data_IF_404829046908
#
_entry.id   IF_404829046908
#
_cell.length_a   1.000
_cell.length_b   1.000
_cell.length_c   1.000
_cell.angle_alpha   90.00
_cell.angle_beta   90.00
_cell.angle_gamma   90.00
#
_symmetry.space_group_name_H-M   'P 1'
#
loop_
_entity.id
_entity.type
_entity.pdbx_description
1 polymer ?
#
# COMPACT_ATOMS: atom_id res chain seq x y z
N UNK A 1 -2.39 -16.58 8.71
CA UNK A 1 -2.84 -15.59 8.91
C UNK A 1 -3.73 -15.48 10.48
N UNK A 2 -4.20 -16.33 10.95
CA UNK A 2 -4.75 -16.71 12.37
C UNK A 2 -3.96 -16.57 13.25
N UNK A 3 -3.19 -16.83 13.47
CA UNK A 3 -1.91 -16.73 14.62
C UNK A 3 -1.12 -15.35 14.35
N UNK A 4 -1.18 -14.77 13.50
CA UNK A 4 -0.48 -13.71 13.79
C UNK A 4 -1.70 -12.30 13.74
N UNK A 5 -2.71 -12.54 13.57
CA UNK A 5 -3.72 -11.81 13.59
C UNK A 5 -4.41 -11.96 15.43
N UNK A 6 -4.00 -13.07 16.01
CA UNK A 6 -4.03 -13.51 17.36
C UNK A 6 -2.79 -12.44 18.31
N UNK A 7 -1.80 -13.01 17.71
CA UNK A 7 -0.94 -11.84 18.31
C UNK A 7 -1.08 -10.42 18.17
N UNK A 8 -1.58 -10.29 16.98
CA UNK A 8 -1.49 -8.47 17.05
C UNK A 8 -2.60 -8.09 17.97
N UNK A 9 -3.67 -8.52 17.82
CA UNK A 9 -4.74 -8.29 18.98
C UNK A 9 -4.90 -8.81 19.97
N UNK A 10 -3.41 -9.04 20.48
CA UNK A 10 -3.46 -9.18 21.50
C UNK A 10 -2.00 -8.53 22.13
N UNK A 11 -1.30 -7.39 21.50
CA UNK A 11 -0.40 -6.22 21.29
C UNK A 11 0.85 -6.83 21.35
N UNK A 12 1.20 -8.40 21.17
CA UNK A 12 2.20 -8.93 21.46
C UNK A 12 3.20 -8.27 19.67
N UNK A 13 2.42 -8.24 18.91
CA UNK A 13 2.96 -8.01 17.45
C UNK A 13 2.67 -6.58 16.77
N UNK A 14 3.08 -5.89 16.30
CA UNK A 14 2.77 -4.63 15.41
C UNK A 14 2.37 -4.45 14.09
N UNK A 15 1.55 -4.37 14.06
CA UNK A 15 1.25 -3.52 12.59
C UNK A 15 2.48 -2.50 12.03
N UNK A 16 3.24 -3.18 11.41
CA UNK A 16 4.12 -2.25 10.65
C UNK A 16 5.59 -3.16 9.24
N UNK A 17 6.09 -2.38 8.92
CA UNK A 17 7.04 -2.96 7.96
C UNK A 17 6.50 -3.84 6.98
N UNK A 18 6.95 -5.13 7.03
CA UNK A 18 6.58 -6.23 5.82
C UNK A 18 5.36 -6.64 6.18
N UNK A 19 4.87 -7.05 7.51
CA UNK A 19 3.60 -7.30 7.83
C UNK A 19 2.72 -6.82 7.46
N UNK A 20 2.39 -5.21 6.91
CA UNK A 20 1.24 -4.44 6.42
C UNK A 20 0.97 -5.14 5.16
N UNK A 21 2.13 -5.28 4.21
CA UNK A 21 2.22 -5.88 2.92
C UNK A 21 1.64 -6.79 2.68
N UNK A 22 1.99 -8.04 3.53
CA UNK A 22 1.56 -9.56 3.75
C UNK A 22 -0.42 -9.23 3.93
N UNK A 23 -0.77 -8.53 4.67
CA UNK A 23 -2.07 -8.53 4.74
C UNK A 23 -2.63 -7.70 4.10
N UNK A 24 -2.22 -6.48 3.34
CA UNK A 24 -2.82 -6.13 2.27
C UNK A 24 -2.70 -7.09 1.12
N UNK A 25 -1.90 -7.90 0.83
CA UNK A 25 -2.18 -9.10 -0.52
C UNK A 25 -3.44 -9.55 -0.26
N UNK A 26 -3.55 -10.23 0.96
CA UNK A 26 -4.72 -11.11 1.56
C UNK A 26 -6.32 -10.61 1.12
N UNK A 27 -5.94 -8.93 1.17
CA UNK A 27 -7.47 -8.79 0.83
C UNK A 27 -8.19 -8.91 -0.82
N UNK A 28 -6.78 -9.79 -1.28
CA UNK A 28 -6.91 -10.01 -2.72
C UNK A 28 -6.80 -11.30 -2.51
N UNK A 29 -7.09 -12.18 -1.81
CA UNK A 29 -7.31 -13.72 -2.05
C UNK A 29 -8.15 -14.06 -2.85
N UNK A 30 -7.76 -14.79 -3.56
CA UNK A 30 -8.74 -16.05 -4.60
C UNK A 30 -10.33 -16.53 -2.96
N UNK A 31 -10.17 -16.72 -1.93
CA UNK A 31 -10.82 -17.28 -1.53
C UNK A 31 -11.43 -16.50 -0.08
N UNK A 32 -12.37 -16.72 -0.47
CA UNK A 32 -13.72 -15.48 0.13
C UNK A 32 -13.91 -15.61 1.31
N UNK A 33 -13.42 -16.89 1.86
CA UNK A 33 -13.63 -17.18 3.74
C UNK A 33 -12.20 -16.23 4.27
N UNK A 34 -11.23 -16.21 3.62
CA UNK A 34 -9.54 -15.91 4.04
C UNK A 34 -9.52 -14.32 3.86
N UNK A 35 -10.77 -13.60 2.67
CA UNK A 35 -10.11 -12.36 2.53
C UNK A 35 -11.09 -11.66 3.10
N UNK A 36 -12.66 -12.45 4.03
CA UNK A 36 -13.54 -11.87 4.59
C UNK A 36 -13.11 -11.99 6.64
N UNK A 37 -12.39 -13.16 6.46
CA UNK A 37 -11.29 -12.86 7.97
C UNK A 37 -10.81 -11.75 8.02
N UNK A 38 -9.69 -11.15 6.88
CA UNK A 38 -8.65 -10.44 7.17
C UNK A 38 -9.36 -8.86 6.92
N UNK A 39 -10.29 -8.53 5.73
CA UNK A 39 -11.30 -6.97 6.12
C UNK A 39 -12.12 -7.15 7.59
N UNK A 40 -12.69 -8.35 8.18
CA UNK A 40 -13.29 -8.30 9.22
C UNK A 40 -11.50 -7.73 10.27
N UNK A 41 -11.07 -8.18 10.76
CA UNK A 41 -9.07 -7.93 11.41
C UNK A 41 -9.40 -6.43 11.02
N UNK A 42 -8.84 -6.40 9.52
CA UNK A 42 -8.90 -4.75 9.71
C UNK A 42 -9.68 -3.47 10.25
N UNK A 43 -11.40 -3.98 9.81
CA UNK A 43 -12.53 -2.88 10.18
C UNK A 43 -12.75 -3.29 12.01
N UNK A 44 -12.41 -4.11 13.01
CA UNK A 44 -12.50 -4.30 13.79
C UNK A 44 -11.24 -4.27 15.24
N UNK A 45 -10.34 -4.56 14.34
CA UNK A 45 -9.36 -4.56 15.03
C UNK A 45 -7.78 -3.32 14.70
N UNK A 46 -7.56 -3.34 13.76
CA UNK A 46 -6.29 -2.50 13.40
C UNK A 46 -7.04 -1.22 13.11
N UNK A 47 -7.72 -0.46 12.44
CA UNK A 47 -8.30 0.44 12.14
C UNK A 47 -8.96 1.12 13.55
N UNK A 48 -9.57 0.74 14.25
CA UNK A 48 -10.07 1.11 15.55
C UNK A 48 -8.81 1.75 16.36
N UNK A 49 -7.98 0.93 16.68
CA UNK A 49 -6.46 0.83 17.01
C UNK A 49 -5.47 1.86 17.16
N UNK A 50 -4.84 1.83 15.41
CA UNK A 50 -4.54 3.09 14.28
C UNK A 50 -5.10 3.90 13.70
N UNK A 51 -5.66 4.88 14.32
CA UNK A 51 -5.95 5.67 13.51
C UNK A 51 -5.74 6.76 12.21
N UNK A 52 -5.94 6.74 11.05
CA UNK A 52 -4.62 7.09 10.13
C UNK A 52 -3.90 6.26 9.83
N UNK A 53 -4.79 4.60 9.62
CA UNK A 53 -3.17 3.28 9.58
C UNK A 53 -3.32 3.77 7.79
N UNK A 54 -3.94 3.70 7.08
CA UNK A 54 -4.28 3.88 5.44
C UNK A 54 -3.73 4.78 4.86
N UNK A 55 -3.72 5.93 5.61
CA UNK A 55 -3.35 7.20 5.18
C UNK A 55 -1.80 6.79 5.25
N UNK A 56 -1.37 6.60 6.30
CA UNK A 56 0.17 6.70 6.79
C UNK A 56 1.21 5.87 5.37
N UNK A 57 0.31 4.51 5.15
CA UNK A 57 0.57 3.58 4.21
C UNK A 57 0.43 3.28 3.01
N UNK A 58 -0.58 4.23 2.34
CA UNK A 58 -1.30 4.02 1.00
C UNK A 58 -0.07 4.77 0.19
N UNK A 59 0.24 5.55 -0.25
CA UNK A 59 1.51 5.88 -0.93
C UNK A 59 2.53 4.98 -1.31
N UNK A 60 3.06 4.38 -0.06
CA UNK A 60 3.98 3.46 0.15
C UNK A 60 3.69 2.21 -0.18
N UNK A 61 2.03 1.57 -0.46
CA UNK A 61 1.78 0.63 -0.81
C UNK A 61 1.54 0.91 -2.06
N UNK A 62 1.28 1.78 -2.81
CA UNK A 62 1.21 2.30 -4.43
C UNK A 62 2.80 1.66 -5.07
N UNK A 63 3.63 2.03 -4.32
CA UNK A 63 5.27 1.85 -5.31
C UNK A 63 5.50 0.67 -4.89
N UNK A 64 5.16 -0.32 -3.19
CA UNK A 64 5.63 -1.78 -3.27
C UNK A 64 4.85 -2.28 -4.16
N UNK A 65 3.41 -2.21 -3.89
CA UNK A 65 2.66 -3.09 -5.30
C UNK A 65 3.10 -3.33 -6.23
N UNK A 66 3.20 -2.05 -7.07
CA UNK A 66 4.04 -1.69 -8.24
C UNK A 66 5.25 -2.00 -8.67
N UNK A 67 6.64 -2.63 -7.57
CA UNK A 67 7.67 -2.86 -7.29
C UNK A 67 8.15 -1.55 -8.03
N UNK A 68 7.60 -0.13 -7.82
CA UNK A 68 8.27 0.70 -8.22
C UNK A 68 9.82 1.07 -7.17
N UNK A 69 10.81 0.97 -7.51
CA UNK A 69 11.78 1.20 -7.04
C UNK A 69 13.03 2.28 -7.35
N UNK A 70 12.13 3.11 -8.45
CA UNK A 70 12.43 4.83 -8.90
C UNK A 70 12.50 5.96 -7.55
N UNK A 71 11.35 5.76 -7.04
CA UNK A 71 11.14 6.70 -6.06
C UNK A 71 11.88 7.03 -5.05
N UNK A 72 12.89 7.90 -4.35
CA UNK A 72 13.91 7.60 -3.56
C UNK A 72 13.50 7.65 -2.07
N UNK A 73 11.97 8.31 -2.01
CA UNK A 73 11.13 7.56 -0.29
C UNK A 73 10.44 6.79 -0.43
N UNK A 74 10.40 6.19 -1.37
CA UNK A 74 9.41 5.16 -1.06
C UNK A 74 10.45 3.62 -2.04
N UNK A 75 11.23 3.76 -2.29
CA UNK A 75 11.98 2.46 -3.12
C UNK A 75 12.03 1.39 -2.33
N UNK A 76 12.38 1.97 -1.03
CA UNK A 76 12.71 1.00 0.36
C UNK A 76 11.34 -0.31 0.78
N UNK A 77 10.16 0.34 0.69
CA UNK A 77 8.95 0.17 0.46
C UNK A 77 8.78 -1.36 -0.23
N UNK A 78 9.65 -0.99 -1.83
CA UNK A 78 9.23 -1.51 -2.98
C UNK A 78 10.17 -2.83 -2.60
N UNK A 79 11.85 -2.22 -2.49
CA UNK A 79 13.00 -3.36 -2.09
C UNK A 79 12.77 -4.28 -1.02
N UNK A 80 11.92 -4.18 0.03
CA UNK A 80 12.15 -4.96 1.25
C UNK A 80 10.64 -5.88 1.22
N UNK A 81 9.47 -5.37 -0.35
CA UNK A 81 8.62 -5.82 -0.37
C UNK A 81 8.07 -6.13 -1.19
N UNK A 82 9.49 -6.97 -2.36
CA UNK A 82 9.31 -7.39 -3.56
C UNK A 82 8.28 -8.49 -3.60
N UNK A 83 8.57 -9.77 -2.76
CA UNK A 83 7.49 -10.65 -2.49
C UNK A 83 6.22 -10.79 -2.65
N UNK A 84 5.69 -9.55 -2.21
CA UNK A 84 4.19 -8.85 -1.75
C UNK A 84 4.21 -8.27 -3.47
N UNK A 85 5.00 -7.62 -4.19
CA UNK A 85 4.56 -7.13 -5.59
C UNK A 85 3.11 -7.77 -5.88
N UNK A 86 2.29 -7.09 -6.67
CA UNK A 86 1.56 -7.49 -7.14
C UNK A 86 1.66 -6.65 -8.73
N UNK A 87 2.94 -6.18 -9.24
CA UNK A 87 3.13 -5.49 -10.60
C UNK A 87 2.31 -5.84 -11.54
N UNK A 88 2.00 -7.30 -12.17
CA UNK A 88 1.47 -8.00 -13.03
C UNK A 88 0.11 -8.14 -12.82
N UNK A 89 -0.55 -7.97 -11.67
CA UNK A 89 -2.36 -8.96 -11.07
C UNK A 89 -2.85 -7.07 -10.89
N UNK A 90 -3.31 -6.56 -12.13
CA UNK A 90 -3.94 -5.25 -12.04
C UNK A 90 -5.06 -5.52 -11.11
N UNK A 91 -6.33 -6.42 -10.98
CA UNK A 91 -7.67 -6.30 -10.69
C UNK A 91 -7.23 -6.87 -9.21
N UNK A 92 -5.84 -7.16 -8.64
CA UNK A 92 -5.85 -7.64 -7.17
C UNK A 92 -5.26 -6.29 -6.26
N UNK A 93 -4.46 -5.56 -7.50
CA UNK A 93 -4.08 -3.99 -6.94
C UNK A 93 -5.28 -3.41 -6.70
N UNK A 94 -5.92 -3.04 -7.68
CA UNK A 94 -7.52 -2.42 -7.39
C UNK A 94 -8.02 -2.75 -6.14
N UNK A 95 -8.26 -4.05 -5.85
CA UNK A 95 -9.06 -4.60 -5.29
C UNK A 95 -8.31 -4.10 -3.50
N UNK A 96 -7.20 -4.12 -3.67
CA UNK A 96 -6.55 -3.37 -2.37
C UNK A 96 -6.80 -1.82 -2.02
N UNK A 97 -6.43 -1.25 -3.29
CA UNK A 97 -6.62 0.42 -3.29
C UNK A 97 -7.72 0.39 -2.59
N UNK A 98 -9.10 0.52 -3.69
CA UNK A 98 -10.51 0.58 -2.97
C UNK A 98 -10.88 0.19 -1.22
N UNK A 99 -10.42 -0.92 -1.16
CA UNK A 99 -10.95 -1.40 0.03
C UNK A 99 -9.77 -0.05 0.77
N UNK A 100 -8.72 0.29 0.74
CA UNK A 100 -8.05 1.01 1.81
C UNK A 100 -8.66 2.90 1.69
N UNK A 101 -9.09 2.87 0.69
CA UNK A 101 -9.58 4.49 0.08
C UNK A 101 -11.03 4.05 1.01
N UNK A 102 -11.84 3.66 0.70
CA UNK A 102 -13.15 2.90 1.84
C UNK A 102 -13.19 3.21 3.43
N UNK A 103 -12.20 2.58 3.72
CA UNK A 103 -11.74 3.31 4.81
C UNK A 103 -11.18 4.59 5.67
N UNK A 104 -11.32 5.34 4.67
CA UNK A 104 -10.20 7.03 4.74
C UNK A 104 -11.25 7.52 5.24
N UNK A 105 -11.64 8.26 6.28
CA UNK A 105 -11.81 9.82 6.53
C UNK A 105 -11.77 10.70 5.57
N UNK A 106 -12.11 11.84 5.66
CA UNK A 106 -11.98 13.25 5.03
C UNK A 106 -10.38 13.87 5.44
N UNK A 107 -10.08 13.57 6.86
CA UNK A 107 -8.91 14.32 7.02
C UNK A 107 -7.62 13.17 6.49
N UNK A 108 -8.06 11.71 6.32
CA UNK A 108 -6.91 11.06 5.75
C UNK A 108 -7.29 11.23 4.49
N UNK A 109 -7.64 11.34 3.83
CA UNK A 109 -8.15 11.68 2.11
C UNK A 109 -7.17 13.04 1.50
N UNK A 110 -7.75 14.10 2.92
CA UNK A 110 -6.52 15.14 2.48
C UNK A 110 -5.35 15.14 2.44
N UNK A 111 -4.46 14.13 3.67
CA UNK A 111 -3.71 13.54 4.08
C UNK A 111 -2.75 13.06 2.84
N UNK A 112 -3.75 11.84 2.69
CA UNK A 112 -2.98 11.30 0.85
C UNK A 112 -2.67 11.87 -0.15
N UNK A 113 -3.28 12.87 -0.20
CA UNK A 113 -3.81 13.97 -1.47
C UNK A 113 -2.44 14.42 -1.30
N UNK A 114 -2.37 15.20 -0.31
CA UNK A 114 -1.25 16.10 -0.07
C UNK A 114 0.35 15.27 -0.17
N UNK A 115 0.29 13.75 0.62
CA UNK A 115 1.53 13.17 0.08
C UNK A 115 1.49 13.03 -1.17
N UNK A 116 0.32 12.79 -2.06
CA UNK A 116 0.81 12.57 -3.67
C UNK A 116 1.54 13.74 -3.76
N UNK A 117 0.67 14.65 -4.24
CA UNK A 117 0.93 15.87 -4.51
C UNK A 117 2.45 16.68 -4.41
N UNK A 118 2.53 16.43 -2.56
CA UNK A 118 3.85 17.32 -2.09
C UNK A 118 5.62 15.93 -2.01
N UNK A 119 5.07 15.17 -2.18
CA UNK A 119 6.11 13.72 -1.85
C UNK A 119 6.45 12.97 -3.10
N UNK A 120 5.51 12.87 -4.06
CA UNK A 120 5.72 11.46 -5.21
C UNK A 120 5.61 12.00 -6.10
N UNK A 121 4.52 13.40 -7.04
CA UNK A 121 4.19 13.88 -7.91
C UNK A 121 5.28 15.03 -7.78
N UNK A 122 6.07 16.00 -7.19
CA UNK A 122 6.77 16.85 -7.23
C UNK A 122 8.33 16.24 -7.73
N UNK A 123 8.31 15.02 -7.77
CA UNK A 123 9.57 14.09 -8.42
C UNK A 123 9.13 14.26 -10.23
N UNK A 124 8.38 14.72 -10.34
CA UNK A 124 8.04 14.96 -11.83
C UNK A 124 7.60 16.52 -12.45
N UNK A 125 7.76 17.56 -11.18
CA UNK A 125 8.00 18.50 -11.63
C UNK A 125 9.27 19.29 -12.14
N UNK A 126 9.03 19.32 -13.51
CA UNK A 126 10.63 19.88 -14.33
C UNK A 126 10.87 21.70 -13.74
N UNK A 127 11.64 21.67 -12.34
CA UNK A 127 11.92 23.16 -12.14
C UNK A 127 13.19 23.99 -12.69
N UNK A 128 14.24 22.82 -13.25
CA UNK A 128 15.47 23.37 -13.63
C UNK A 128 16.17 22.36 -15.02
N UNK A 129 15.60 21.41 -15.64
CA UNK A 129 15.62 20.79 -16.54
C UNK A 129 16.44 19.85 -16.86
N UNK A 130 17.46 19.67 -15.49
CA UNK A 130 18.31 18.47 -15.35
C UNK A 130 17.95 17.43 -14.06
N UNK A 131 17.00 17.30 -13.87
CA UNK A 131 16.13 15.72 -13.23
C UNK A 131 15.74 14.99 -14.85
N UNK A 132 16.34 14.55 -14.63
CA UNK A 132 15.29 13.30 -15.71
C UNK A 132 14.16 12.96 -15.12
N UNK A 133 13.06 12.80 -15.48
CA UNK A 133 11.68 12.33 -14.94
C UNK A 133 12.13 10.96 -14.19
N UNK A 134 11.52 10.53 -13.01
CA UNK A 134 11.72 8.84 -12.54
C UNK A 134 11.24 8.55 -13.93
N UNK A 135 11.59 6.81 -13.76
CA UNK A 135 11.17 5.99 -14.79
C UNK A 135 9.39 5.30 -14.12
N UNK A 136 8.73 5.24 -14.72
CA UNK A 136 7.33 4.59 -13.91
C UNK A 136 7.95 3.12 -13.68
N UNK A 137 6.98 2.89 -12.78
CA UNK A 137 6.50 0.91 -12.79
C UNK A 137 6.06 0.77 -14.60
N UNK A 138 6.64 -0.35 -15.22
CA UNK A 138 6.34 -0.46 -16.13
C UNK A 138 4.77 -2.25 -15.94
N UNK A 139 3.93 -2.36 -16.46
CA UNK A 139 3.48 -3.10 -16.78
C UNK A 139 3.41 -4.40 -17.74
N UNK A 140 3.42 -5.38 -18.37
CA UNK A 140 3.88 -5.88 -19.40
C UNK A 140 2.71 -5.73 -20.23
N UNK A 141 1.48 -5.14 -19.74
CA UNK A 141 0.64 -4.76 -20.69
C UNK A 141 1.07 -3.17 -21.38
N UNK A 142 2.08 -2.47 -21.20
CA UNK A 142 2.56 -0.86 -21.18
C UNK A 142 3.71 -0.99 -22.11
N UNK A 143 4.18 -2.56 -22.61
CA UNK A 143 5.28 -2.99 -23.55
C UNK A 143 4.97 -3.25 -24.78
N UNK A 144 3.74 -3.09 -24.91
CA UNK A 144 3.24 -3.18 -26.43
C UNK A 144 2.84 -2.30 -27.60
#
# INVERSE_FOLDING_TARGET
MMVISSLMAEDYVKFRGQTVYRYLTVLADENEEIRSFVESFFTRILIPRQHGLFADVFVKTICALNCWKGHPLYANAAHNNREFSLQELTVKRERIYRFMMEHLDESAKFKVVNEIMTRLLTRFLDEDGAARPLPLPQTEEESG
#
